data_IF_482629474434
#
_entry.id   IF_482629474434
#
_cell.length_a   1.000
_cell.length_b   1.000
_cell.length_c   1.000
_cell.angle_alpha   90.00
_cell.angle_beta   90.00
_cell.angle_gamma   90.00
#
_symmetry.space_group_name_H-M   'P 1'
#
loop_
_entity.id
_entity.type
_entity.pdbx_description
1 polymer ?
#
# COMPACT_ATOMS: atom_id res chain seq x y z
N UNK A 1 9.50 -17.19 18.47
CA UNK A 1 9.51 -16.25 17.31
C UNK A 1 8.50 -15.71 16.66
N UNK A 2 7.88 -14.72 17.02
CA UNK A 2 6.42 -14.10 16.22
C UNK A 2 6.83 -13.73 14.66
N UNK A 3 6.08 -14.61 13.91
CA UNK A 3 6.27 -13.87 12.58
C UNK A 3 5.41 -12.24 12.75
N UNK A 4 6.32 -11.42 11.01
CA UNK A 4 5.52 -10.38 11.26
C UNK A 4 3.68 -10.72 10.49
N UNK A 5 3.06 -9.95 10.57
CA UNK A 5 1.76 -10.02 10.17
C UNK A 5 1.75 -10.16 9.04
N UNK A 6 1.36 -11.34 7.95
CA UNK A 6 0.74 -11.00 6.35
C UNK A 6 -0.59 -10.20 6.45
N UNK A 7 -0.43 -9.01 5.29
CA UNK A 7 -1.63 -8.39 4.76
C UNK A 7 -1.78 -8.84 3.36
N UNK A 8 -3.58 -9.52 3.06
CA UNK A 8 -4.42 -9.61 1.30
C UNK A 8 -4.33 -7.91 1.41
N UNK A 9 -4.81 -8.10 -0.30
CA UNK A 9 -4.93 -7.13 -0.48
C UNK A 9 -6.25 -5.98 0.50
N UNK A 10 -7.07 -6.84 0.72
CA UNK A 10 -8.11 -6.29 1.37
C UNK A 10 -7.94 -5.97 2.53
N UNK A 11 -6.99 -6.29 3.62
CA UNK A 11 -6.59 -6.03 4.60
C UNK A 11 -5.80 -5.06 5.00
N UNK A 12 -5.02 -4.59 3.83
CA UNK A 12 -4.49 -3.09 3.66
C UNK A 12 -5.31 -2.32 3.36
N UNK A 13 -6.27 -2.39 2.43
CA UNK A 13 -7.53 -1.98 1.96
C UNK A 13 -8.12 -1.08 3.57
N UNK A 14 -8.41 -2.12 4.38
CA UNK A 14 -9.77 -2.18 5.53
C UNK A 14 -8.70 -1.37 6.49
N UNK A 15 -7.48 -1.24 6.42
CA UNK A 15 -6.61 -1.27 7.89
C UNK A 15 -6.21 0.08 7.90
N UNK A 16 -6.24 0.61 6.28
CA UNK A 16 -5.30 2.06 6.13
C UNK A 16 -6.89 2.76 5.57
N UNK A 17 -7.68 2.33 5.40
CA UNK A 17 -9.21 2.94 4.87
C UNK A 17 -9.28 3.89 3.69
N UNK A 18 -8.71 3.14 2.66
CA UNK A 18 -8.88 3.04 1.54
C UNK A 18 -9.94 2.02 0.98
N UNK A 19 -10.22 2.08 -0.42
CA UNK A 19 -10.92 1.03 -1.03
C UNK A 19 -10.33 0.46 -1.74
N UNK A 20 -10.34 -0.94 -1.93
CA UNK A 20 -9.27 -2.01 -3.14
C UNK A 20 -8.91 -1.63 -4.15
N UNK A 21 -10.42 -1.18 -4.75
CA UNK A 21 -9.77 0.06 -5.93
C UNK A 21 -8.64 0.73 -5.96
N UNK A 22 -8.70 1.58 -5.07
CA UNK A 22 -7.68 2.37 -5.02
C UNK A 22 -6.49 2.19 -4.66
N UNK A 23 -6.57 1.04 -3.89
CA UNK A 23 -5.29 0.04 -3.68
C UNK A 23 -4.66 0.05 -4.42
N UNK A 24 -5.41 -0.98 -5.63
CA UNK A 24 -5.00 -1.72 -6.49
C UNK A 24 -3.93 -0.38 -7.56
N UNK A 25 -4.72 0.62 -7.85
CA UNK A 25 -4.68 1.89 -8.08
C UNK A 25 -3.46 2.49 -7.77
N UNK A 26 -2.65 2.38 -6.98
CA UNK A 26 -1.85 3.01 -6.15
C UNK A 26 -0.63 1.33 -6.55
N UNK A 27 -0.83 0.45 -6.56
CA UNK A 27 0.15 -0.87 -6.82
C UNK A 27 0.94 -0.63 -8.61
N UNK A 28 -0.56 -0.75 -8.92
CA UNK A 28 -0.06 0.11 -10.84
C UNK A 28 0.42 0.85 -10.84
N UNK A 29 0.46 1.99 -10.29
CA UNK A 29 1.49 3.72 -10.23
C UNK A 29 2.15 3.19 -9.80
N UNK A 30 2.50 2.31 -8.93
CA UNK A 30 3.92 2.43 -8.36
C UNK A 30 4.53 2.63 -6.91
N UNK A 31 2.86 3.30 -6.66
CA UNK A 31 3.18 4.23 -5.22
C UNK A 31 3.60 3.00 -3.87
N UNK A 32 3.24 2.13 -4.05
CA UNK A 32 3.38 1.23 -3.56
C UNK A 32 3.74 -0.07 -3.72
N UNK A 33 4.36 -1.15 -3.62
CA UNK A 33 4.67 -2.55 -3.66
C UNK A 33 3.77 -3.86 -2.87
N UNK A 34 4.06 -4.76 -3.87
CA UNK A 34 3.90 -6.07 -2.87
C UNK A 34 5.26 -6.53 -2.20
N UNK A 35 5.06 -6.97 -0.65
CA UNK A 35 6.16 -8.05 -0.81
C UNK A 35 6.94 -9.01 -1.15
N UNK A 36 5.44 -9.75 -1.40
CA UNK A 36 5.59 -10.77 -2.56
C UNK A 36 4.61 -11.80 -2.82
N UNK A 37 4.48 -12.95 -3.82
CA UNK A 37 3.22 -13.68 -3.58
C UNK A 37 3.26 -14.86 -3.24
N UNK A 38 2.17 -15.91 -2.51
CA UNK A 38 1.71 -16.75 -2.47
C UNK A 38 1.75 -17.68 -3.10
N UNK A 39 2.48 -19.00 -3.40
CA UNK A 39 3.02 -19.72 -4.49
C UNK A 39 2.12 -20.23 -4.92
N UNK A 40 1.28 -20.78 -4.56
CA UNK A 40 0.62 -21.88 -5.42
C UNK A 40 -0.75 -21.05 -6.13
N UNK A 41 -1.42 -19.71 -5.14
CA UNK A 41 -2.25 -19.03 -6.00
C UNK A 41 -1.95 -17.39 -6.95
N UNK A 42 -0.70 -17.26 -6.42
CA UNK A 42 -0.05 -15.45 -6.56
C UNK A 42 -0.75 -14.38 -6.22
N UNK A 43 -1.29 -14.66 -5.13
CA UNK A 43 -1.94 -13.78 -4.36
C UNK A 43 -0.68 -12.86 -3.94
N UNK A 44 -0.98 -11.16 -3.89
CA UNK A 44 0.25 -10.12 -3.32
C UNK A 44 -0.39 -10.17 -1.93
N UNK A 45 0.74 -10.27 -1.43
CA UNK A 45 0.53 -10.14 0.02
C UNK A 45 1.92 -8.78 0.69
N UNK A 46 1.27 -8.26 1.54
CA UNK A 46 2.08 -7.14 1.94
C UNK A 46 2.25 -7.24 3.89
N UNK A 47 2.81 -6.00 4.31
CA UNK A 47 3.27 -6.35 5.71
C UNK A 47 2.66 -4.54 6.30
N UNK A 48 2.40 -4.21 7.31
CA UNK A 48 2.30 -2.97 8.46
C UNK A 48 3.14 -1.79 7.45
N UNK A 49 4.13 -2.16 7.29
CA UNK A 49 4.97 -1.03 6.30
C UNK A 49 4.23 -0.12 5.22
N UNK A 50 3.47 -1.43 4.34
CA UNK A 50 2.48 -0.56 3.34
C UNK A 50 0.98 -0.18 3.62
N UNK A 51 0.38 -0.87 5.25
CA UNK A 51 -0.47 0.06 5.63
C UNK A 51 0.21 1.66 5.98
N UNK A 52 1.66 1.76 6.39
CA UNK A 52 1.74 3.05 6.84
C UNK A 52 2.25 3.86 5.78
N UNK A 53 2.23 3.12 4.65
CA UNK A 53 2.86 3.86 3.43
C UNK A 53 1.36 4.19 2.92
N UNK A 54 0.49 3.72 2.56
CA UNK A 54 -0.97 4.26 2.45
C UNK A 54 -1.51 4.97 3.26
N UNK A 55 -1.31 5.43 4.59
CA UNK A 55 -1.89 6.63 5.07
C UNK A 55 -0.83 7.42 5.18
N UNK A 56 0.47 7.13 5.17
CA UNK A 56 1.38 9.27 4.11
C UNK A 56 0.79 9.53 3.02
N UNK A 57 0.23 8.40 2.00
CA UNK A 57 -0.35 8.82 0.95
C UNK A 57 -1.40 9.33 0.88
N UNK A 58 -2.18 9.33 1.98
CA UNK A 58 -3.69 9.72 2.03
C UNK A 58 -3.56 10.85 3.07
N UNK A 59 -2.53 11.00 3.92
CA UNK A 59 -2.43 12.39 4.44
C UNK A 59 -1.33 13.54 3.12
N UNK A 60 -1.48 13.14 2.46
CA UNK A 60 -0.16 13.91 1.19
C UNK A 60 -1.40 14.58 0.33
N UNK A 61 -2.44 13.24 0.14
CA UNK A 61 -3.41 13.73 -0.77
C UNK A 61 -4.40 14.83 0.42
N UNK A 62 -4.47 14.68 1.10
CA UNK A 62 -5.67 16.16 2.31
C UNK A 62 -4.85 17.25 1.92
N UNK A 63 -3.12 17.43 1.65
CA UNK A 63 -2.74 18.53 1.28
C UNK A 63 -3.01 18.77 0.42
N UNK A 64 -3.49 18.25 -0.71
CA UNK A 64 -3.73 18.46 -2.16
C UNK A 64 -2.77 17.95 -3.42
N UNK A 65 -1.49 17.53 -2.37
CA UNK A 65 0.04 17.23 -3.14
C UNK A 65 -0.98 15.99 -4.69
N UNK A 66 0.20 16.16 -5.68
CA UNK A 66 -0.22 15.49 -6.43
C UNK A 66 0.27 14.14 -6.68
N UNK A 67 -0.18 12.90 -6.59
CA UNK A 67 0.53 11.53 -7.51
C UNK A 67 1.81 11.98 -7.50
N UNK A 68 2.50 12.52 -8.45
CA UNK A 68 3.73 12.63 -9.02
C UNK A 68 4.75 13.13 -7.80
N UNK A 69 4.11 13.91 -6.90
CA UNK A 69 4.78 14.68 -5.74
C UNK A 69 4.87 13.70 -4.85
N UNK A 70 3.56 13.22 -4.46
CA UNK A 70 3.91 12.09 -3.36
C UNK A 70 4.72 11.12 -3.59
N UNK A 71 4.96 10.78 -5.00
CA UNK A 71 6.16 9.76 -5.21
C UNK A 71 7.18 9.77 -5.27
N UNK A 72 7.36 11.21 -5.09
CA UNK A 72 9.00 11.64 -4.68
C UNK A 72 9.42 12.05 -3.47
N UNK A 73 8.45 12.55 -3.05
CA UNK A 73 8.03 12.75 -1.50
C UNK A 73 8.82 11.35 -0.64
N UNK A 74 8.10 10.22 -1.19
CA UNK A 74 7.97 8.85 -0.72
C UNK A 74 9.55 8.30 -0.68
N UNK A 75 9.65 8.46 -2.10
CA UNK A 75 10.91 7.62 -2.77
C UNK A 75 12.46 8.76 -2.10
N UNK A 76 12.31 10.10 -1.52
CA UNK A 76 13.43 10.93 -1.64
C UNK A 76 14.06 10.74 0.37
#
# INVERSE_FOLDING_TARGET
MRQAPVYMIKDVARLSGHSIYTVKFYLKRGLIQEIGRTPATQYRYFNHTTVDRLAAIRALRKQRKSLAEIQQTLTS
#
